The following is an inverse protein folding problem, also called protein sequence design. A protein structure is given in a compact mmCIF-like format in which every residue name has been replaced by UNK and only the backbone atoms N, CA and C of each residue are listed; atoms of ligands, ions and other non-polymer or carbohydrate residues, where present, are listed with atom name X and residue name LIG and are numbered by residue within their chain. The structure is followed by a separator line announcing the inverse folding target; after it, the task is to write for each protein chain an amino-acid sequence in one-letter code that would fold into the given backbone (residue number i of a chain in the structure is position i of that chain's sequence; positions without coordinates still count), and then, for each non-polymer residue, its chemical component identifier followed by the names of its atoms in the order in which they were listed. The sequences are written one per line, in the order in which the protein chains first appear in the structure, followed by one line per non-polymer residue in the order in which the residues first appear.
data_IF_665412158774
#
_entry.id   IF_665412158774
#
_cell.length_a   1.000
_cell.length_b   1.000
_cell.length_c   1.000
_cell.angle_alpha   90.00
_cell.angle_beta   90.00
_cell.angle_gamma   90.00
#
_symmetry.space_group_name_H-M   'P 1'
#
loop_
_entity.id
_entity.type
_entity.pdbx_description
1 polymer ?
#
# COMPACT_ATOMS: atom_id res chain seq x y z
N UNK A 1 -7.51 6.47 6.47
CA UNK A 1 -7.09 5.28 5.87
C UNK A 1 -6.40 4.86 6.44
N UNK A 2 -4.82 5.52 5.66
CA UNK A 2 -3.16 5.57 6.35
C UNK A 2 -2.79 6.80 7.85
N UNK A 3 -2.26 6.18 8.07
CA UNK A 3 -1.57 6.65 9.82
C UNK A 3 -0.60 7.52 9.38
N UNK A 4 -0.04 6.72 8.70
CA UNK A 4 1.68 6.91 8.10
C UNK A 4 1.89 6.96 6.48
N UNK A 5 3.06 6.90 6.53
CA UNK A 5 3.85 6.33 4.93
C UNK A 5 3.72 5.09 4.73
N UNK A 6 3.85 4.04 5.14
CA UNK A 6 3.81 2.49 5.53
C UNK A 6 2.51 1.75 5.98
N UNK A 7 1.63 3.18 7.20
CA UNK A 7 1.15 2.65 8.30
C UNK A 7 -0.58 2.08 7.80
N UNK A 8 -1.12 1.60 7.72
CA UNK A 8 -2.52 1.34 7.63
C UNK A 8 -3.28 1.80 9.19
N UNK A 9 -4.55 2.36 9.24
CA UNK A 9 -5.12 2.62 10.92
C UNK A 9 -5.98 1.12 11.15
N UNK A 10 -5.71 0.91 12.13
CA UNK A 10 -6.22 -0.41 12.56
C UNK A 10 -7.77 -0.38 12.51
N UNK A 11 -8.24 0.86 12.38
CA UNK A 11 -10.11 0.72 12.29
C UNK A 11 -10.57 2.21 11.80
N UNK A 12 -11.51 2.27 10.65
CA UNK A 12 -12.01 3.30 10.11
C UNK A 12 -12.49 4.12 11.01
N UNK A 13 -12.15 5.44 10.87
CA UNK A 13 -13.26 6.54 11.86
C UNK A 13 -14.13 7.27 11.56
N UNK A 14 -14.76 6.52 10.27
CA UNK A 14 -16.34 7.06 10.11
C UNK A 14 -17.23 5.74 9.77
N UNK A 15 -16.54 5.22 9.55
CA UNK A 15 -17.17 3.45 9.23
C UNK A 15 -17.03 2.31 10.32
N UNK A 16 -16.05 3.01 11.06
CA UNK A 16 -15.49 1.58 12.51
C UNK A 16 -14.78 0.28 11.89
N UNK A 17 -14.81 0.25 10.84
CA UNK A 17 -14.77 -1.44 10.48
C UNK A 17 -13.15 -1.58 10.66
N UNK A 18 -12.67 -2.67 11.04
CA UNK A 18 -11.67 -3.40 11.75
C UNK A 18 -10.71 -3.55 10.00
N UNK A 19 -9.64 -2.23 10.16
CA UNK A 19 -8.82 -2.83 8.92
C UNK A 19 -7.06 -3.80 9.62
N UNK A 20 -7.23 -4.03 10.51
CA UNK A 20 -5.98 -4.81 11.24
C UNK A 20 -6.00 -6.44 10.68
N UNK A 21 -6.67 -6.72 9.53
CA UNK A 21 -6.92 -7.99 9.02
C UNK A 21 -5.85 -8.44 7.76
N UNK A 22 -5.23 -7.13 7.73
CA UNK A 22 -4.85 -7.40 5.78
C UNK A 22 -3.34 -7.55 6.08
N UNK A 23 -2.88 -9.08 5.40
CA UNK A 23 -1.77 -9.14 5.86
C UNK A 23 -1.44 -9.14 4.70
N UNK A 24 -0.85 -8.16 3.60
CA UNK A 24 -0.59 -7.66 2.15
C UNK A 24 0.93 -6.53 2.73
N UNK A 25 2.46 -7.45 2.93
CA UNK A 25 3.39 -6.74 3.09
C UNK A 25 4.13 -6.65 2.09
N UNK A 26 3.93 -7.49 1.03
CA UNK A 26 5.18 -7.74 -0.23
C UNK A 26 4.12 -7.43 -1.43
N UNK A 27 2.76 -7.61 -1.18
CA UNK A 27 2.20 -7.01 -2.55
C UNK A 27 2.09 -5.96 -3.37
N UNK A 28 2.26 -4.75 -2.33
CA UNK A 28 2.38 -3.61 -3.05
C UNK A 28 4.15 -3.12 -3.45
N UNK A 29 5.21 -3.59 -2.41
CA UNK A 29 6.34 -3.64 -3.24
C UNK A 29 6.55 -4.16 -4.92
N UNK A 30 6.39 -5.38 -4.67
CA UNK A 30 6.24 -6.51 -6.08
C UNK A 30 5.18 -5.51 -7.71
N UNK A 31 4.24 -5.00 -7.24
CA UNK A 31 3.41 -3.85 -7.48
C UNK A 31 4.07 -2.76 -8.38
N UNK A 32 4.67 -2.42 -7.36
CA UNK A 32 5.23 -1.22 -7.93
C UNK A 32 6.67 -1.37 -8.43
N UNK A 33 7.83 -2.15 -8.49
CA UNK A 33 8.76 -3.11 -9.20
C UNK A 33 8.24 -2.95 -10.63
N UNK A 34 7.29 -4.24 -11.13
CA UNK A 34 6.79 -4.16 -12.10
C UNK A 34 6.42 -2.94 -12.64
N UNK A 35 5.89 -1.99 -12.36
CA UNK A 35 5.27 -0.65 -12.78
C UNK A 35 6.43 -0.02 -13.23
N UNK A 36 6.84 0.03 -12.25
CA UNK A 36 8.16 1.28 -12.27
C UNK A 36 9.49 0.67 -13.46
N UNK A 37 9.44 -0.69 -13.64
CA UNK A 37 10.73 -1.42 -14.44
C UNK A 37 10.12 -1.19 -15.68
N UNK A 38 8.59 -1.09 -16.26
CA UNK A 38 8.11 -1.96 -17.45
C UNK A 38 8.03 -0.16 -18.16
N UNK A 39 7.93 0.65 -17.03
CA UNK A 39 7.91 2.36 -17.27
C UNK A 39 9.26 3.05 -17.81
N UNK A 40 10.12 2.90 -17.04
CA UNK A 40 11.48 3.26 -17.11
C UNK A 40 12.50 2.04 -18.37
N UNK A 41 12.17 0.70 -18.39
CA UNK A 41 12.83 0.10 -19.54
C UNK A 41 12.99 0.83 -20.76
N UNK A 42 11.53 0.70 -21.66
CA UNK A 42 11.23 1.17 -22.38
C UNK A 42 11.82 2.80 -22.82
N UNK A 43 12.02 3.56 -21.27
CA UNK A 43 12.05 5.02 -21.90
C UNK A 43 13.37 5.24 -21.73
N UNK A 44 14.56 4.60 -21.28
CA UNK A 44 15.67 4.58 -21.14
C UNK A 44 15.84 4.08 -22.81
N UNK A 45 15.51 2.85 -23.32
CA UNK A 45 15.85 2.61 -24.61
C UNK A 45 15.59 3.80 -25.64
N UNK A 46 14.39 4.62 -25.53
CA UNK A 46 13.57 5.41 -26.41
C UNK A 46 14.82 6.48 -26.09
N UNK A 47 14.99 7.24 -24.87
CA UNK A 47 16.13 8.22 -24.74
C UNK A 47 17.36 7.53 -25.26
N UNK A 48 17.88 6.72 -24.95
CA UNK A 48 19.36 6.28 -25.51
C UNK A 48 19.39 6.12 -27.22
N UNK A 49 18.34 5.55 -27.99
CA UNK A 49 18.55 5.54 -29.18
C UNK A 49 18.14 6.97 -29.90
N UNK A 50 17.20 7.81 -29.56
CA UNK A 50 16.84 9.14 -30.11
C UNK A 50 18.20 10.43 -29.99
N UNK A 51 17.96 10.72 -28.28
CA UNK A 51 19.02 11.75 -27.90
C UNK A 51 20.40 11.50 -27.87
N UNK A 52 20.97 9.87 -27.86
CA UNK A 52 22.23 9.61 -27.41
C UNK A 52 22.80 10.69 -26.56
N UNK A 53 22.88 11.15 -25.28
CA UNK A 53 23.01 11.70 -24.21
C UNK A 53 24.14 10.83 -23.46
N UNK A 54 25.23 11.60 -23.12
CA UNK A 54 26.18 10.87 -22.15
C UNK A 54 25.92 9.62 -21.20
N UNK A 55 26.45 8.62 -21.19
CA UNK A 55 25.23 7.59 -20.07
C UNK A 55 25.67 7.59 -19.14
N UNK A 56 26.55 8.33 -18.41
CA UNK A 56 26.66 8.65 -16.79
C UNK A 56 25.24 10.04 -16.74
N UNK A 57 25.02 10.80 -17.50
CA UNK A 57 23.83 11.27 -17.46
C UNK A 57 22.75 10.53 -17.45
N UNK A 58 22.53 10.35 -18.44
CA UNK A 58 20.78 8.73 -18.40
C UNK A 58 20.93 7.90 -17.44
N UNK A 59 22.13 7.70 -16.50
CA UNK A 59 22.07 6.97 -15.44
C UNK A 59 21.69 7.23 -14.19
N UNK A 60 22.46 9.00 -14.23
CA UNK A 60 22.22 9.25 -12.70
C UNK A 60 20.71 9.42 -12.75
N UNK A 61 19.95 10.64 -13.55
CA UNK A 61 18.61 10.75 -13.82
C UNK A 61 17.77 9.84 -13.47
N UNK A 62 17.73 8.47 -14.40
CA UNK A 62 16.57 7.38 -14.31
C UNK A 62 16.74 6.53 -12.81
N UNK A 63 18.32 6.76 -12.26
CA UNK A 63 18.12 6.23 -11.32
C UNK A 63 17.59 6.97 -10.22
N UNK A 64 17.45 8.70 -10.39
CA UNK A 64 16.77 9.07 -8.99
C UNK A 64 15.25 9.27 -9.48
N UNK A 65 14.90 8.86 -10.90
CA UNK A 65 13.63 9.27 -11.10
C UNK A 65 13.41 7.86 -10.74
N UNK A 66 14.12 6.52 -10.60
CA UNK A 66 13.29 5.18 -10.21
C UNK A 66 13.41 5.50 -9.24
N UNK A 67 13.48 5.94 -8.02
CA UNK A 67 13.91 5.99 -6.37
C UNK A 67 12.72 6.87 -6.12
N UNK A 68 12.96 7.66 -6.89
CA UNK A 68 11.43 9.06 -6.07
C UNK A 68 10.16 8.89 -6.56
N UNK A 69 10.28 7.79 -8.01
CA UNK A 69 8.98 7.28 -8.12
C UNK A 69 8.37 5.98 -7.42
N UNK A 70 9.16 5.10 -7.16
CA UNK A 70 9.13 4.63 -5.89
C UNK A 70 8.84 4.60 -5.00
N UNK A 71 9.00 5.81 -4.32
CA UNK A 71 9.12 6.71 -2.91
C UNK A 71 7.60 6.96 -3.49
N UNK A 72 6.96 7.30 -4.48
CA UNK A 72 5.86 8.26 -4.48
C UNK A 72 4.96 7.25 -4.69
N UNK A 73 4.99 5.93 -5.35
CA UNK A 73 3.90 4.76 -5.56
C UNK A 73 3.77 4.13 -4.57
N UNK A 74 4.61 3.78 -3.68
CA UNK A 74 4.38 3.20 -2.27
C UNK A 74 2.88 3.15 -1.36
N UNK A 75 2.85 4.84 -0.82
CA UNK A 75 2.00 4.38 -0.04
C UNK A 75 0.52 4.58 -1.24
N UNK A 76 0.60 5.01 -2.38
CA UNK A 76 -0.33 4.81 -3.19
C UNK A 76 -0.95 3.37 -3.43
N UNK A 77 -0.28 2.38 -3.65
CA UNK A 77 -0.55 1.04 -4.10
C UNK A 77 -0.63 0.30 -3.55
N UNK A 78 -0.51 0.82 -1.58
CA UNK A 78 -0.77 -0.07 -0.49
C UNK A 78 -1.76 0.34 0.06
N UNK A 79 -2.53 1.99 -0.53
CA UNK A 79 -4.05 1.94 -0.39
C UNK A 79 -5.01 1.18 -1.63
N UNK A 80 -4.02 1.49 -2.42
CA UNK A 80 -5.50 0.82 -3.79
C UNK A 80 -5.30 -1.07 -3.02
N UNK A 81 -4.90 -1.67 -2.58
CA UNK A 81 -4.60 -3.04 -2.23
C UNK A 81 -5.44 -3.07 -1.44
N UNK A 82 -5.44 -2.29 -0.29
CA UNK A 82 -6.34 -2.74 0.89
C UNK A 82 -8.01 -2.16 0.52
N UNK A 83 -7.89 -1.33 -0.17
CA UNK A 83 -9.40 -0.87 -1.10
C UNK A 83 -9.87 -2.29 -2.03
N UNK A 84 -8.99 -2.78 -2.65
CA UNK A 84 -9.44 -4.04 -3.34
C UNK A 84 -9.92 -5.28 -2.69
N UNK A 85 -8.58 -5.77 -1.29
CA UNK A 85 -9.41 -6.51 -0.20
C UNK A 85 -10.70 -6.19 0.26
N UNK A 86 -11.02 -5.24 0.83
CA UNK A 86 -12.32 -4.52 0.83
C UNK A 86 -13.66 -5.08 0.25
N UNK A 87 -13.01 -4.47 -0.93
CA UNK A 87 -14.38 -4.73 -2.16
C UNK A 87 -14.29 -5.97 -2.36
N UNK A 88 -13.60 -6.44 -2.00
CA UNK A 88 -13.68 -8.09 -2.92
C UNK A 88 -14.26 -9.03 -1.26
N UNK A 89 -14.17 -8.62 -0.41
CA UNK A 89 -14.59 -9.26 0.84
C UNK A 89 -13.84 -10.14 1.65
N UNK A 90 -12.42 -10.07 0.79
CA UNK A 90 -11.21 -11.36 1.09
C UNK A 90 -10.43 -10.63 2.46
N UNK A 91 -9.70 -11.86 3.18
CA UNK A 91 -8.90 -11.95 4.44
C UNK A 91 -9.42 -11.19 5.55
N UNK A 92 -10.84 -11.93 6.00
CA UNK A 92 -11.40 -11.44 6.97
C UNK A 92 -12.51 -9.86 6.86
N UNK A 93 -12.54 -9.42 5.78
CA UNK A 93 -13.88 -8.83 5.77
C UNK A 93 -15.20 -9.25 4.56
N UNK A 94 -14.81 -10.65 4.57
CA UNK A 94 -16.14 -11.82 4.79
C UNK A 94 -17.18 -11.30 5.89
N UNK A 95 -17.54 -10.52 5.90
CA UNK A 95 -18.83 -10.63 7.83
C UNK A 95 -19.32 -12.34 7.15
N UNK A 96 -19.19 -12.79 8.67
CA UNK A 96 -19.75 -14.05 8.79
C UNK A 96 -21.61 -13.04 9.02
N UNK A 97 -22.24 -13.89 8.34
CA UNK A 97 -23.56 -13.88 8.51
C UNK A 97 -24.07 -13.73 10.21
N UNK A 98 -24.62 -12.11 10.44
CA UNK A 98 -24.67 -12.33 11.56
C UNK A 98 -25.59 -13.59 12.59
N UNK A 99 -25.34 -13.85 13.46
CA UNK A 99 -25.91 -14.95 14.28
C UNK A 99 -26.72 -13.84 14.94
N UNK A 100 -28.20 -14.43 14.71
CA UNK A 100 -28.67 -13.23 16.08
C UNK A 100 -28.12 -13.34 17.43
N UNK A 101 -27.72 -13.01 18.55
CA UNK A 101 -28.16 -12.25 19.57
C UNK A 101 -26.50 -12.50 20.02
N UNK A 102 -26.23 -11.84 21.06
CA UNK A 102 -26.48 -11.71 22.25
C UNK A 102 -25.23 -10.41 22.97
N UNK A 103 -25.79 -9.74 23.70
CA UNK A 103 -24.97 -8.43 23.97
C UNK A 103 -23.82 -8.75 24.84
N UNK A 104 -22.21 -8.18 24.28
CA UNK A 104 -21.25 -8.52 24.88
C UNK A 104 -21.00 -6.89 25.76
N UNK A 105 -20.56 -6.93 27.29
CA UNK A 105 -20.40 -5.86 27.51
C UNK A 105 -19.22 -4.56 27.30
N UNK A 106 -19.45 -4.07 28.49
CA UNK A 106 -18.43 -2.48 27.94
C UNK A 106 -17.06 -3.58 28.77
N UNK A 107 -16.01 -2.85 28.17
CA UNK A 107 -14.59 -2.93 28.62
C UNK A 107 -14.28 -2.17 29.85
N UNK A 108 -14.14 -2.82 31.02
CA UNK A 108 -13.85 -2.38 32.34
C UNK A 108 -12.57 -1.59 32.22
N UNK A 109 -12.51 -0.30 33.28
CA UNK A 109 -11.33 0.57 32.53
C UNK A 109 -9.65 0.32 33.28
N UNK A 110 -8.86 0.89 32.95
CA UNK A 110 -7.26 1.25 33.30
C UNK A 110 -6.97 0.95 34.71
N UNK A 111 -6.43 -0.12 34.91
CA UNK A 111 -5.62 0.14 36.14
C UNK A 111 -3.89 -0.37 35.25
N UNK A 112 -3.07 0.82 35.38
CA UNK A 112 -1.82 0.81 36.36
C UNK A 112 -1.20 -0.18 37.13
N UNK A 113 0.08 0.23 36.89
CA UNK A 113 1.22 -0.59 37.81
C UNK A 113 1.66 -1.94 37.07
N UNK A 114 3.10 -2.56 36.53
CA UNK A 114 4.31 -1.97 36.82
C UNK A 114 5.21 -2.02 35.09
#
# INVERSE_FOLDING_TARGET
MMRGYLKVRDTCPVCTQELHHHRADDGPAYLTILIVGHLMAPLILIIYTKLRPDPLTVSVIFSVCCVALSLWLLPRLKGALVALQWSRRMHGFAGAPEPAAAPVPAPAAATATE
#
